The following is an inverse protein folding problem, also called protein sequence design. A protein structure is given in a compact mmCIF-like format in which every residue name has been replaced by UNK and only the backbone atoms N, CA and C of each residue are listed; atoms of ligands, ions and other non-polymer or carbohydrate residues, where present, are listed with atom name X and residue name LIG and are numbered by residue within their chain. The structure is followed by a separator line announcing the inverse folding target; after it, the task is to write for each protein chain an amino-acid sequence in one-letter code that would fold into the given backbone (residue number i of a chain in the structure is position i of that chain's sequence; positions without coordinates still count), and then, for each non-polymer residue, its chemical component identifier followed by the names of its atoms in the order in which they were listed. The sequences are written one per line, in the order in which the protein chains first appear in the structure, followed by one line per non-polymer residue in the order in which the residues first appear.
data_IF_605985358865
#
_entry.id   IF_605985358865
#
_cell.length_a   1.000
_cell.length_b   1.000
_cell.length_c   1.000
_cell.angle_alpha   90.00
_cell.angle_beta   90.00
_cell.angle_gamma   90.00
#
_symmetry.space_group_name_H-M   'P 1'
#
loop_
_entity.id
_entity.type
_entity.pdbx_description
1 polymer ?
#
# COMPACT_ATOMS: atom_id res chain seq x y z
N UNK A 1 -0.13 -19.59 -3.66
CA UNK A 1 0.15 -17.63 -3.49
C UNK A 1 0.24 -16.69 -4.74
N UNK A 2 -1.26 -16.02 -4.81
CA UNK A 2 -0.75 -15.10 -6.39
C UNK A 2 -0.10 -13.55 -5.60
N UNK A 3 0.56 -13.15 -5.12
CA UNK A 3 1.52 -12.38 -5.08
C UNK A 3 1.51 -11.22 -6.41
N UNK A 4 1.73 -11.91 -7.34
CA UNK A 4 2.21 -11.09 -8.71
C UNK A 4 1.05 -10.08 -8.88
N UNK A 5 -0.67 -9.49 -8.45
CA UNK A 5 -0.69 -8.26 -8.41
C UNK A 5 -0.43 -7.26 -7.28
N UNK A 6 0.31 -8.00 -5.95
CA UNK A 6 0.93 -7.06 -5.11
C UNK A 6 1.98 -6.11 -5.44
N UNK A 7 2.84 -7.43 -6.73
CA UNK A 7 4.61 -6.84 -7.32
C UNK A 7 3.87 -5.56 -8.20
N UNK A 8 2.92 -5.94 -9.21
CA UNK A 8 2.17 -4.79 -10.15
C UNK A 8 1.97 -4.17 -9.82
N UNK A 9 1.39 -3.98 -8.53
CA UNK A 9 0.61 -2.89 -7.86
C UNK A 9 2.10 -2.01 -7.50
N UNK A 10 2.70 -2.55 -6.83
CA UNK A 10 4.12 -1.72 -6.08
C UNK A 10 4.84 -1.24 -7.02
N UNK A 11 5.23 -1.51 -8.52
CA UNK A 11 5.34 -1.50 -9.30
C UNK A 11 4.77 -0.20 -10.45
N UNK A 12 3.52 -0.57 -10.49
CA UNK A 12 2.92 0.76 -11.20
C UNK A 12 3.16 2.26 -10.04
N UNK A 13 2.42 2.07 -9.19
CA UNK A 13 2.29 3.27 -8.05
C UNK A 13 4.43 3.69 -8.19
N UNK A 14 5.51 3.05 -8.30
CA UNK A 14 6.21 3.36 -8.21
C UNK A 14 7.08 4.09 -9.48
N UNK A 15 6.58 3.20 -10.39
CA UNK A 15 6.53 3.93 -11.45
C UNK A 15 5.86 5.42 -12.11
N UNK A 16 5.07 5.41 -10.96
CA UNK A 16 4.16 6.50 -11.56
C UNK A 16 4.99 8.34 -10.30
N UNK A 17 5.52 7.46 -9.13
CA UNK A 17 6.54 8.49 -8.16
C UNK A 17 7.46 8.59 -9.14
N UNK A 18 8.09 7.79 -10.07
CA UNK A 18 9.55 8.25 -10.72
C UNK A 18 10.70 7.84 -9.85
N UNK A 19 10.29 6.32 -9.34
CA UNK A 19 11.22 5.69 -8.56
C UNK A 19 12.32 5.04 -9.39
N UNK A 20 13.78 4.92 -9.72
CA UNK A 20 14.14 4.92 -10.65
C UNK A 20 15.10 3.31 -10.04
N UNK A 21 14.97 3.09 -8.78
CA UNK A 21 15.47 1.52 -8.51
C UNK A 21 14.62 1.71 -7.29
N UNK A 22 13.63 0.39 -7.93
CA UNK A 22 12.64 0.16 -7.46
C UNK A 22 13.44 -1.36 -6.86
N UNK A 23 14.18 -1.48 -6.05
CA UNK A 23 15.03 -2.31 -5.15
C UNK A 23 13.99 -2.88 -4.32
N UNK A 24 13.13 -4.04 -4.05
CA UNK A 24 12.49 -4.58 -3.19
C UNK A 24 13.40 -4.84 -1.85
N UNK A 25 13.81 -4.20 -0.77
CA UNK A 25 14.61 -4.90 0.33
C UNK A 25 13.16 -5.46 1.41
N UNK A 26 13.47 -7.33 1.23
CA UNK A 26 12.12 -8.33 1.57
C UNK A 26 11.64 -7.63 3.00
N UNK A 27 12.94 -7.13 3.78
CA UNK A 27 12.86 -6.57 5.40
C UNK A 27 12.22 -5.71 5.73
N UNK A 28 12.13 -4.83 4.45
CA UNK A 28 11.59 -3.40 4.97
C UNK A 28 10.18 -3.31 5.25
N UNK A 29 10.14 -2.25 6.29
CA UNK A 29 8.73 -1.88 7.00
C UNK A 29 7.68 -1.26 5.95
N UNK A 30 7.86 -1.08 4.70
CA UNK A 30 7.03 -0.59 3.68
C UNK A 30 7.35 -0.82 2.54
N UNK A 31 6.65 -0.47 1.74
CA UNK A 31 6.85 -1.64 -0.26
C UNK A 31 7.50 -0.61 -0.76
N UNK A 32 7.27 1.30 -0.52
CA UNK A 32 7.86 2.17 -1.37
C UNK A 32 8.81 3.60 -0.76
N UNK A 33 9.80 3.38 -1.18
CA UNK A 33 10.47 4.97 -0.55
C UNK A 33 10.93 6.01 -2.03
N UNK A 34 9.73 7.41 -1.28
CA UNK A 34 10.41 8.16 -2.68
C UNK A 34 11.06 9.43 -1.49
N UNK A 35 12.31 10.24 -1.71
CA UNK A 35 13.03 10.59 -1.08
C UNK A 35 12.84 9.92 0.87
N UNK A 36 12.47 10.89 2.04
CA UNK A 36 11.91 10.44 2.87
C UNK A 36 10.97 9.89 3.25
N UNK A 37 10.01 9.35 2.28
CA UNK A 37 8.53 9.09 2.15
C UNK A 37 8.63 7.81 1.87
N UNK A 38 8.35 7.16 3.13
CA UNK A 38 7.26 5.51 3.22
C UNK A 38 6.15 5.44 2.59
N UNK A 39 6.16 4.33 2.28
CA UNK A 39 4.95 4.15 1.34
C UNK A 39 4.56 2.49 1.20
N UNK A 40 3.62 2.11 1.95
CA UNK A 40 2.65 0.89 1.97
C UNK A 40 2.22 0.57 0.68
N UNK A 41 2.00 -0.26 -0.16
CA UNK A 41 0.69 -0.39 -1.33
C UNK A 41 0.10 -1.66 -0.85
N UNK A 42 -1.26 -1.44 -0.92
CA UNK A 42 -2.30 -2.27 -0.81
C UNK A 42 -3.07 -2.89 -1.89
N UNK A 43 -3.28 -3.91 -2.58
CA UNK A 43 -4.25 -4.43 -3.47
C UNK A 43 -5.15 -4.77 -3.42
N UNK A 44 -6.01 -4.94 -4.26
CA UNK A 44 -7.27 -5.59 -3.84
C UNK A 44 -7.95 -5.50 -5.90
N UNK A 45 -9.13 -6.64 -6.32
CA UNK A 45 -9.26 -6.63 -7.59
C UNK A 45 -10.92 -7.21 -7.30
N UNK A 46 -11.87 -7.07 -7.77
CA UNK A 46 -13.99 -7.68 -8.40
C UNK A 46 -13.18 -8.79 -8.49
N UNK A 47 -12.22 -8.97 -9.29
CA UNK A 47 -12.02 -10.40 -9.86
C UNK A 47 -10.58 -11.12 -9.44
N UNK A 48 -10.96 -12.80 -9.47
CA UNK A 48 -10.00 -13.44 -9.17
C UNK A 48 -9.12 -14.43 -10.72
N UNK A 49 -7.97 -14.71 -10.41
CA UNK A 49 -7.71 -15.17 -11.74
C UNK A 49 -8.08 -16.65 -12.32
N UNK A 50 -8.92 -17.17 -11.45
CA UNK A 50 -9.69 -18.23 -11.75
C UNK A 50 -11.15 -18.03 -11.35
N UNK A 51 -11.95 -18.89 -12.24
CA UNK A 51 -13.50 -18.74 -12.70
C UNK A 51 -14.07 -18.52 -11.11
N UNK A 52 -14.57 -17.17 -10.83
CA UNK A 52 -15.60 -16.84 -9.54
C UNK A 52 -17.05 -16.55 -10.03
N UNK A 53 -18.27 -17.22 -9.00
CA UNK A 53 -19.48 -16.78 -9.30
C UNK A 53 -19.89 -15.75 -9.40
N UNK A 54 -19.50 -14.85 -8.14
CA UNK A 54 -19.51 -13.81 -8.07
C UNK A 54 -18.19 -12.99 -7.79
N UNK A 55 -18.68 -11.38 -7.94
CA UNK A 55 -17.65 -10.75 -7.99
C UNK A 55 -17.08 -10.38 -6.35
N UNK A 56 -16.10 -9.82 -5.80
CA UNK A 56 -15.30 -9.54 -4.78
C UNK A 56 -15.67 -8.62 -4.13
N UNK A 57 -16.30 -8.01 -2.82
CA UNK A 57 -16.34 -6.99 -2.31
C UNK A 57 -14.82 -6.90 -1.54
N UNK A 58 -14.52 -5.59 -2.40
CA UNK A 58 -13.03 -5.15 -2.20
C UNK A 58 -12.75 -4.70 -0.07
N UNK A 59 -12.05 -5.12 0.16
CA UNK A 59 -11.52 -5.61 1.28
C UNK A 59 -9.90 -5.27 1.45
N UNK A 60 -9.03 -4.05 2.17
CA UNK A 60 -7.87 -4.36 2.43
C UNK A 60 -7.69 -5.07 3.90
N UNK A 61 -7.05 -5.55 4.07
CA UNK A 61 -6.32 -6.01 4.99
C UNK A 61 -4.85 -6.33 5.55
N UNK A 62 -4.08 -6.27 6.87
CA UNK A 62 -2.94 -6.19 7.33
C UNK A 62 -2.63 -4.84 7.46
N UNK A 63 -3.34 -3.85 7.44
CA UNK A 63 -2.43 -2.33 7.50
C UNK A 63 -1.48 -2.15 8.56
N UNK A 64 -1.89 -3.25 9.74
CA UNK A 64 -0.63 -2.84 10.65
C UNK A 64 0.33 -4.01 10.69
N UNK A 65 0.83 -4.11 10.84
CA UNK A 65 2.50 -5.43 10.63
C UNK A 65 3.10 -5.13 11.96
N UNK A 66 3.87 -5.94 12.07
CA UNK A 66 5.30 -6.23 12.99
C UNK A 66 6.29 -6.07 12.88
N UNK A 67 6.96 -4.99 12.34
CA UNK A 67 8.18 -4.97 11.64
C UNK A 67 9.51 -6.30 12.22
N UNK A 68 10.17 -6.46 11.44
CA UNK A 68 11.39 -7.59 11.42
C UNK A 68 12.53 -7.15 11.47
N UNK A 69 13.76 -6.77 12.44
CA UNK A 69 14.84 -6.51 11.86
C UNK A 69 15.69 -8.00 12.16
N UNK A 70 16.59 -9.49 11.33
CA UNK A 70 16.99 -10.03 11.80
C UNK A 70 18.20 -9.68 12.21
N UNK A 71 18.74 -8.61 12.49
CA UNK A 71 19.76 -7.61 13.31
C UNK A 71 19.69 -7.51 14.50
N UNK A 72 18.54 -7.64 15.20
CA UNK A 72 17.83 -6.95 16.58
C UNK A 72 17.85 -8.48 17.56
N UNK A 73 18.03 -8.17 18.81
CA UNK A 73 17.73 -9.20 19.81
C UNK A 73 16.27 -9.62 19.54
N UNK A 74 16.57 -11.27 20.30
CA UNK A 74 15.29 -11.95 20.50
C UNK A 74 14.77 -12.30 19.73
N UNK A 75 14.92 -12.53 18.06
CA UNK A 75 14.51 -12.86 16.75
C UNK A 75 13.93 -11.71 15.84
N UNK A 76 14.33 -10.31 16.53
CA UNK A 76 14.41 -9.39 15.79
C UNK A 76 12.95 -9.10 15.37
N UNK A 77 11.79 -9.20 15.98
CA UNK A 77 10.42 -8.55 16.20
C UNK A 77 10.63 -7.45 17.34
N UNK A 78 10.04 -6.36 16.44
CA UNK A 78 9.50 -5.34 16.98
C UNK A 78 8.57 -5.32 18.24
N UNK A 79 9.19 -4.92 19.28
CA UNK A 79 8.90 -4.41 20.75
C UNK A 79 7.27 -3.85 21.04
N UNK A 80 7.88 -2.99 19.90
CA UNK A 80 5.98 -2.08 20.04
C UNK A 80 5.14 -2.94 19.31
N UNK A 81 5.53 -3.67 18.80
CA UNK A 81 3.93 -4.76 18.15
C UNK A 81 3.56 -4.16 16.94
N UNK A 82 1.95 -4.58 16.80
CA UNK A 82 1.43 -4.34 15.37
C UNK A 82 1.37 -2.54 15.12
N UNK A 83 1.60 -1.95 14.18
CA UNK A 83 1.41 -0.60 13.99
C UNK A 83 1.38 -0.40 12.53
N UNK A 84 1.33 0.82 12.19
CA UNK A 84 1.10 1.49 10.50
C UNK A 84 2.34 1.48 10.41
N UNK A 85 3.31 1.27 9.52
CA UNK A 85 4.40 1.02 9.15
C UNK A 85 5.07 1.97 8.10
N UNK A 86 3.94 3.10 7.00
CA UNK A 86 4.46 3.96 6.40
C UNK A 86 4.03 5.43 6.92
N UNK A 87 4.72 5.95 5.86
CA UNK A 87 3.95 7.16 6.25
C UNK A 87 2.34 8.09 6.02
N UNK A 88 2.49 7.10 4.66
CA UNK A 88 1.09 7.22 3.99
C UNK A 88 0.69 5.57 2.99
N UNK A 89 -0.69 5.41 2.54
CA UNK A 89 -1.07 4.16 2.39
C UNK A 89 -1.39 4.82 0.72
N UNK A 90 -1.01 3.41 -0.39
CA UNK A 90 -1.66 3.87 -2.03
C UNK A 90 -2.39 2.32 -1.93
N UNK A 91 -4.05 2.43 -1.77
CA UNK A 91 -4.78 1.35 -2.41
C UNK A 91 -5.10 1.16 -3.66
N UNK A 92 -4.63 0.27 -4.14
CA UNK A 92 -4.96 -0.19 -5.76
C UNK A 92 -5.92 -1.14 -5.81
N UNK A 93 -7.31 -0.59 -7.31
CA UNK A 93 -7.90 -1.73 -7.29
C UNK A 93 -7.58 -1.91 -8.72
N UNK A 94 -7.74 -3.42 -8.74
CA UNK A 94 -8.12 -3.57 -10.46
C UNK A 94 -9.31 -3.53 -10.38
N UNK A 95 -9.92 -3.05 -11.71
CA UNK A 95 -11.51 -2.52 -11.83
C UNK A 95 -12.12 -3.43 -12.56
N UNK A 96 -11.24 -4.64 -13.60
CA UNK A 96 -12.39 -5.09 -14.56
C UNK A 96 -13.12 -6.59 -13.37
N UNK A 97 -14.86 -5.87 -14.28
CA UNK A 97 -15.35 -6.75 -13.56
C UNK A 97 -15.97 -8.58 -14.34
N UNK A 98 -15.32 -8.60 -15.88
CA UNK A 98 -15.32 -9.90 -16.62
C UNK A 98 -13.92 -10.22 -17.12
N UNK A 99 -14.02 -11.65 -16.81
CA UNK A 99 -12.37 -11.85 -17.74
C UNK A 99 -12.13 -11.73 -19.17
N UNK A 100 -13.00 -11.54 -19.55
CA UNK A 100 -13.09 -11.15 -21.52
C UNK A 100 -12.06 -9.47 -21.51
N UNK A 101 -12.50 -8.51 -20.57
CA UNK A 101 -11.63 -7.51 -20.65
C UNK A 101 -10.53 -7.52 -19.73
N UNK A 102 -10.25 -8.41 -18.98
CA UNK A 102 -9.42 -8.40 -18.28
C UNK A 102 -7.90 -8.38 -18.21
N UNK A 103 -7.03 -6.67 -18.64
CA UNK A 103 -5.84 -7.05 -18.68
C UNK A 103 -4.98 -6.25 -17.58
N UNK A 104 -4.31 -7.12 -17.01
CA UNK A 104 -3.34 -6.42 -15.71
C UNK A 104 -2.65 -5.66 -15.86
N UNK A 105 -2.36 -5.14 -17.47
CA UNK A 105 -1.13 -4.40 -17.37
C UNK A 105 -1.49 -2.99 -17.80
N UNK A 106 -3.10 -2.84 -17.96
CA UNK A 106 -3.78 -1.98 -18.71
C UNK A 106 -3.82 -0.98 -17.59
N UNK A 107 -3.15 0.46 -17.25
CA UNK A 107 -3.27 0.81 -16.57
C UNK A 107 -4.49 1.72 -16.25
N UNK A 108 -5.79 2.05 -17.28
CA UNK A 108 -6.66 2.20 -17.13
C UNK A 108 -7.62 1.72 -16.23
N UNK A 109 -7.45 0.40 -15.90
CA UNK A 109 -8.25 -0.98 -15.35
C UNK A 109 -7.54 -0.99 -14.03
N UNK A 110 -6.66 0.30 -13.53
CA UNK A 110 -6.52 0.22 -12.09
C UNK A 110 -6.97 1.94 -11.60
N UNK A 111 -7.85 1.83 -10.12
CA UNK A 111 -8.11 2.99 -9.66
C UNK A 111 -6.79 2.81 -8.10
N UNK A 112 -6.58 4.27 -7.91
CA UNK A 112 -5.48 4.28 -7.27
C UNK A 112 -6.10 5.47 -5.85
N UNK A 113 -5.76 5.23 -4.59
CA UNK A 113 -6.46 5.95 -3.37
C UNK A 113 -5.24 6.31 -2.85
N UNK A 114 -4.92 7.59 -2.14
CA UNK A 114 -3.42 7.65 -0.93
C UNK A 114 -4.69 7.95 -0.13
N UNK A 115 -3.60 7.62 0.86
CA UNK A 115 -4.69 7.82 2.09
C UNK A 115 -3.00 8.08 3.43
N UNK A 116 -3.27 9.02 4.07
CA UNK A 116 -1.95 9.50 5.22
C UNK A 116 -2.58 8.74 6.14
N UNK A 117 -1.36 8.22 7.23
CA UNK A 117 -1.05 7.42 7.95
C UNK A 117 -2.12 8.06 9.20
N UNK A 118 -2.49 9.35 9.10
CA UNK A 118 -2.86 9.84 10.28
C UNK A 118 -4.59 9.51 10.01
N UNK A 119 -4.63 9.77 8.85
CA UNK A 119 -5.98 9.54 8.92
C UNK A 119 -6.39 8.09 8.64
N UNK A 120 -5.55 7.12 8.70
CA UNK A 120 -5.85 5.50 8.63
C UNK A 120 -5.76 5.30 10.38
N UNK A 121 -5.09 5.98 11.02
CA UNK A 121 -4.76 5.77 12.57
C UNK A 121 -6.21 6.19 12.79
N UNK A 122 -6.86 7.55 13.04
CA UNK A 122 -8.26 7.65 12.84
C UNK A 122 -9.17 6.54 12.98
N UNK A 123 -9.08 5.56 11.73
CA UNK A 123 -10.14 4.30 11.80
C UNK A 123 -10.10 3.41 13.40
N UNK A 124 -9.12 3.42 13.96
CA UNK A 124 -8.64 2.42 14.47
C UNK A 124 -8.78 0.83 14.17
N UNK A 125 -8.70 0.42 12.57
CA UNK A 125 -9.23 -0.75 11.84
C UNK A 125 -7.67 -1.25 11.90
N UNK A 126 -7.77 -2.83 11.35
CA UNK A 126 -6.81 -3.04 10.72
C UNK A 126 -6.83 -3.77 9.06
N UNK A 127 -8.20 -3.30 8.98
CA UNK A 127 -8.85 -3.54 7.69
C UNK A 127 -9.77 -2.69 7.24
N UNK A 128 -9.80 -2.30 5.93
CA UNK A 128 -10.74 -0.90 5.59
C UNK A 128 -11.60 -2.04 4.24
N UNK A 129 -12.52 -1.38 3.96
CA UNK A 129 -13.53 -1.63 2.33
C UNK A 129 -13.30 -0.77 1.85
N UNK A 130 -13.33 -0.57 0.75
CA UNK A 130 -13.35 0.69 -0.92
C UNK A 130 -14.27 1.71 -0.68
N UNK A 131 -15.37 1.55 0.49
CA UNK A 131 -15.83 2.19 0.56
C UNK A 131 -15.55 3.46 1.65
N UNK A 132 -14.45 3.10 2.60
CA UNK A 132 -14.18 3.85 3.95
C UNK A 132 -12.84 4.58 3.30
N UNK A 133 -12.05 3.44 2.69
CA UNK A 133 -10.85 3.95 0.97
C UNK A 133 -11.22 5.24 0.54
N UNK A 134 -12.25 5.17 -0.12
CA UNK A 134 -12.84 6.38 -1.07
C UNK A 134 -13.13 7.36 0.22
N UNK A 135 -13.76 7.24 1.11
CA UNK A 135 -13.57 8.61 1.66
C UNK A 135 -12.93 8.66 2.54
N UNK A 136 -11.37 8.67 2.76
CA UNK A 136 -10.49 9.00 3.54
C UNK A 136 -9.64 9.57 2.01
N UNK A 137 -9.35 8.92 0.84
CA UNK A 137 -8.98 9.44 -0.07
C UNK A 137 -9.08 10.44 -0.57
N UNK A 138 -11.00 11.16 -0.39
CA UNK A 138 -11.48 12.25 -1.39
C UNK A 138 -12.18 11.47 -2.87
N UNK A 139 -11.28 10.32 -3.46
CA UNK A 139 -11.71 9.77 -4.27
C UNK A 139 -10.52 9.17 -5.07
N UNK A 140 -10.59 8.97 -6.15
CA UNK A 140 -9.92 7.93 -7.23
C UNK A 140 -8.86 8.80 -7.62
N UNK A 141 -7.32 8.80 -7.55
CA UNK A 141 -6.38 9.28 -8.01
C UNK A 141 -5.60 9.29 -9.44
N UNK A 142 -5.32 9.77 -10.80
CA UNK A 142 -5.52 9.22 -11.18
C UNK A 142 -3.83 9.13 -11.68
N UNK A 143 -3.24 7.53 -12.34
CA UNK A 143 -2.11 7.34 -12.49
C UNK A 143 -1.01 8.37 -12.33
N UNK A 144 -1.41 9.70 -13.58
CA UNK A 144 0.21 10.47 -13.62
C UNK A 144 -0.16 11.60 -12.50
N UNK A 145 -1.54 11.38 -11.54
CA UNK A 145 -1.05 12.42 -10.59
C UNK A 145 -0.69 12.08 -9.18
N UNK A 146 -0.39 10.30 -9.52
CA UNK A 146 0.26 10.05 -7.88
C UNK A 146 1.50 10.40 -7.23
N UNK A 147 2.18 10.96 -7.67
CA UNK A 147 3.12 11.80 -7.44
C UNK A 147 3.14 12.84 -6.69
N UNK A 148 1.73 13.84 -7.23
CA UNK A 148 1.95 14.91 -6.49
C UNK A 148 0.57 14.82 -5.00
N UNK A 149 -0.02 14.02 -5.36
CA UNK A 149 -0.88 13.35 -4.37
C UNK A 149 -0.25 12.53 -2.90
N UNK A 150 0.28 11.58 -3.24
CA UNK A 150 1.33 11.01 -2.39
C UNK A 150 2.63 11.99 -1.62
N UNK A 151 3.21 12.86 -2.59
CA UNK A 151 3.53 14.10 -1.70
C UNK A 151 2.42 15.15 -0.57
N UNK A 152 1.66 15.64 -1.53
CA UNK A 152 0.50 16.54 -0.78
C UNK A 152 0.36 15.36 0.68
N UNK A 153 -0.25 14.62 0.79
CA UNK A 153 -0.76 13.31 1.88
C UNK A 153 0.54 13.04 2.73
N UNK A 154 1.98 12.83 2.54
CA UNK A 154 2.95 13.09 2.86
C UNK A 154 2.95 14.03 4.40
N UNK A 155 2.85 15.41 3.55
CA UNK A 155 3.03 16.31 4.92
C UNK A 155 2.07 16.35 6.33
N UNK A 156 3.07 16.49 7.08
CA UNK A 156 3.14 16.23 8.88
C UNK A 156 2.59 14.68 8.80
N UNK A 157 3.15 14.03 7.96
CA UNK A 157 2.86 12.00 8.44
C UNK A 157 4.34 11.92 8.85
N UNK A 158 4.64 11.18 10.12
CA UNK A 158 5.71 10.90 10.56
C UNK A 158 5.78 9.46 11.28
N UNK A 159 6.14 8.80 11.40
CA UNK A 159 6.94 7.19 11.50
C UNK A 159 6.63 7.00 13.09
N UNK A 160 6.72 6.26 13.94
CA UNK A 160 6.78 6.40 15.31
C UNK A 160 8.13 5.90 15.48
N UNK A 161 9.37 5.78 14.79
CA UNK A 161 10.36 5.08 14.48
C UNK A 161 11.85 6.03 13.94
N UNK A 162 11.64 7.75 14.28
CA UNK A 162 12.92 8.08 13.94
C UNK A 162 14.19 8.27 14.62
N UNK A 163 13.82 7.42 15.79
CA UNK A 163 15.14 6.89 16.47
C UNK A 163 15.30 5.55 16.95
N UNK A 164 16.28 5.38 16.48
CA UNK A 164 17.04 4.46 16.98
C UNK A 164 16.97 2.48 16.84
N UNK A 165 16.13 2.23 16.11
CA UNK A 165 15.80 0.81 15.64
C UNK A 165 16.68 0.52 15.12
N UNK A 166 16.95 0.75 13.75
CA UNK A 166 17.97 0.32 12.72
C UNK A 166 19.29 0.83 13.04
N UNK A 167 20.13 1.27 14.31
CA UNK A 167 21.09 1.25 14.51
C UNK A 167 21.90 0.42 15.62
N UNK A 168 20.90 -1.02 15.93
CA UNK A 168 21.65 -2.10 16.65
C UNK A 168 22.04 -3.09 16.17
#
# INVERSE_FOLDING_TARGET
MNNARGYLAEYLVGTALGIQELQRIEWDSYDLLLGEITIEVKSSAYLQLWDQKELRTLNFTGLQGIRSNPRAPDGGRDALGRRLNAMLYVFCVQTATSHDVYDQLNVAQWDFYVVSRSDLASTNQNSLGIARVKSLSGGATAWDDLKAAVTAAAVGQERDDDADWWGA
#
